data_IF_577282408616
#
_entry.id   IF_577282408616
#
_cell.length_a   1.000
_cell.length_b   1.000
_cell.length_c   1.000
_cell.angle_alpha   90.00
_cell.angle_beta   90.00
_cell.angle_gamma   90.00
#
_symmetry.space_group_name_H-M   'P 1'
#
loop_
_entity.id
_entity.type
_entity.pdbx_description
1 polymer ?
#
# COMPACT_ATOMS: atom_id res chain seq x y z
N UNK A 1 29.10 -53.88 2.66
CA UNK A 1 29.86 -52.28 2.54
C UNK A 1 28.22 -51.72 1.80
N UNK A 2 27.35 -50.64 2.44
CA UNK A 2 26.90 -49.96 1.49
C UNK A 2 26.73 -49.07 0.25
N UNK A 3 25.58 -49.00 -0.65
CA UNK A 3 25.91 -48.74 -1.75
C UNK A 3 25.09 -47.70 -1.81
N UNK A 4 25.79 -46.32 -2.49
CA UNK A 4 25.18 -45.09 -2.96
C UNK A 4 23.50 -45.22 -3.60
N UNK A 5 22.48 -44.64 -2.77
CA UNK A 5 21.44 -44.98 -3.49
C UNK A 5 21.49 -43.93 -4.94
N UNK A 6 22.48 -43.12 -5.06
CA UNK A 6 22.47 -42.27 -6.53
C UNK A 6 23.51 -42.16 -7.56
N UNK A 7 24.31 -43.13 -7.25
CA UNK A 7 25.21 -43.48 -8.37
C UNK A 7 25.96 -45.05 -8.06
N UNK A 8 25.25 -45.82 -7.03
CA UNK A 8 25.40 -47.18 -6.95
C UNK A 8 27.23 -47.19 -6.60
N UNK A 9 28.27 -46.60 -6.04
CA UNK A 9 29.09 -46.94 -5.38
C UNK A 9 29.15 -46.84 -4.25
N UNK A 10 29.82 -48.09 -3.71
CA UNK A 10 30.14 -48.44 -2.44
C UNK A 10 30.78 -47.34 -1.61
N UNK A 11 30.50 -47.24 -0.35
CA UNK A 11 30.84 -46.13 1.11
C UNK A 11 31.29 -46.86 1.83
N UNK A 12 31.56 -46.40 2.71
CA UNK A 12 31.87 -46.16 4.36
C UNK A 12 31.32 -46.76 5.22
N UNK A 13 30.48 -46.68 6.13
CA UNK A 13 29.38 -46.89 7.07
C UNK A 13 29.64 -45.87 7.60
N UNK A 14 29.15 -44.21 8.11
CA UNK A 14 29.66 -43.40 9.26
C UNK A 14 30.58 -42.29 7.61
N UNK A 15 30.29 -42.21 6.99
CA UNK A 15 30.36 -41.28 5.74
C UNK A 15 29.21 -40.49 5.88
N UNK A 16 29.15 -39.35 5.49
CA UNK A 16 27.88 -37.97 5.34
C UNK A 16 27.79 -37.69 3.89
N UNK A 17 28.59 -37.89 2.98
CA UNK A 17 28.43 -37.46 1.83
C UNK A 17 29.60 -38.73 1.20
N UNK A 18 28.80 -39.05 -0.39
CA UNK A 18 29.23 -40.28 -1.01
C UNK A 18 30.77 -39.09 -1.47
N UNK A 19 31.73 -40.20 -1.68
CA UNK A 19 33.04 -39.42 -2.73
C UNK A 19 32.73 -39.70 -3.87
N UNK A 20 31.60 -40.13 -4.64
CA UNK A 20 32.05 -40.27 -5.94
C UNK A 20 30.90 -39.43 -6.34
N UNK A 21 29.62 -38.87 -5.75
CA UNK A 21 28.74 -38.52 -6.64
C UNK A 21 27.99 -36.66 -5.54
N UNK A 22 28.94 -36.64 -4.41
CA UNK A 22 28.74 -35.66 -3.42
C UNK A 22 27.48 -35.66 -2.85
N UNK A 23 26.37 -37.39 -2.54
CA UNK A 23 25.31 -36.97 -2.25
C UNK A 23 25.10 -37.46 -0.89
N UNK A 24 24.48 -36.96 0.00
CA UNK A 24 24.22 -37.15 0.81
C UNK A 24 23.72 -38.21 1.19
N UNK A 25 24.15 -39.20 2.67
CA UNK A 25 24.07 -40.93 2.72
C UNK A 25 23.37 -40.32 4.16
N UNK A 26 23.59 -39.92 4.72
CA UNK A 26 23.06 -39.31 6.12
C UNK A 26 21.24 -39.55 6.25
N UNK A 27 20.77 -40.29 5.45
CA UNK A 27 19.10 -40.24 5.49
C UNK A 27 18.41 -38.71 5.38
N UNK A 28 19.37 -37.81 6.33
CA UNK A 28 18.66 -36.52 5.98
C UNK A 28 18.50 -35.52 4.52
N UNK A 29 17.24 -36.12 4.05
CA UNK A 29 16.88 -35.48 2.93
C UNK A 29 17.33 -34.01 3.09
N UNK A 30 18.15 -33.37 2.43
CA UNK A 30 18.69 -32.08 2.42
C UNK A 30 17.53 -31.13 2.23
N UNK A 31 16.55 -30.77 2.82
CA UNK A 31 15.19 -30.24 2.35
C UNK A 31 15.64 -29.64 1.24
N UNK A 32 14.75 -30.35 0.01
CA UNK A 32 14.56 -29.97 -1.42
C UNK A 32 14.43 -28.34 -1.38
N UNK A 33 14.48 -27.80 -1.90
CA UNK A 33 14.37 -26.18 -1.93
C UNK A 33 12.57 -26.27 -2.37
N UNK A 34 11.76 -26.63 -1.68
CA UNK A 34 10.33 -26.58 -2.32
C UNK A 34 10.50 -25.00 -3.21
N UNK A 35 10.31 -25.34 -4.37
CA UNK A 35 10.36 -23.71 -5.01
C UNK A 35 8.56 -23.45 -5.04
N UNK A 36 8.21 -23.24 -3.71
CA UNK A 36 7.23 -22.88 -3.79
C UNK A 36 6.80 -21.00 -4.56
N UNK A 37 5.96 -21.11 -5.43
CA UNK A 37 5.39 -20.45 -5.78
C UNK A 37 5.23 -19.23 -4.42
N UNK A 38 5.99 -17.58 -5.03
CA UNK A 38 6.04 -16.76 -4.07
C UNK A 38 4.27 -16.64 -3.46
N UNK A 39 3.94 -16.55 -2.63
CA UNK A 39 2.61 -16.25 -2.44
C UNK A 39 2.32 -14.95 -2.73
N UNK A 40 1.06 -15.09 -3.01
CA UNK A 40 -0.11 -14.09 -3.82
C UNK A 40 1.07 -12.85 -2.59
N UNK A 41 0.74 -12.76 -1.12
CA UNK A 41 1.22 -11.41 -0.61
C UNK A 41 2.49 -11.04 -1.08
N UNK A 42 3.13 -12.35 -1.40
CA UNK A 42 5.01 -11.53 -1.67
C UNK A 42 4.98 -11.60 -3.07
N UNK A 43 4.52 -11.83 -4.01
CA UNK A 43 4.56 -11.36 -5.25
C UNK A 43 3.77 -10.05 -5.06
N UNK A 44 2.82 -9.34 -4.45
CA UNK A 44 1.93 -7.93 -4.03
C UNK A 44 3.23 -7.23 -3.94
N UNK A 45 4.15 -7.50 -2.92
CA UNK A 45 4.94 -6.83 -2.51
C UNK A 45 6.20 -7.01 -3.08
N UNK A 46 6.57 -7.57 -3.88
CA UNK A 46 7.85 -7.71 -4.74
C UNK A 46 7.65 -6.96 -5.91
N UNK A 47 8.31 -5.20 -5.36
CA UNK A 47 7.89 -4.21 -6.92
C UNK A 47 9.43 -4.18 -6.72
N UNK A 48 9.61 -2.89 -7.98
CA UNK A 48 11.17 -2.90 -8.23
C UNK A 48 11.16 -1.75 -7.33
N UNK A 49 12.98 -1.95 -7.18
CA UNK A 49 13.45 -1.37 -6.35
C UNK A 49 14.64 -0.58 -7.59
N UNK A 50 14.81 0.96 -7.92
CA UNK A 50 15.68 1.63 -8.56
C UNK A 50 16.35 2.23 -7.62
N UNK A 51 16.71 2.50 -6.45
CA UNK A 51 17.19 3.07 -5.37
C UNK A 51 18.87 2.95 -6.14
N UNK A 52 19.58 1.62 -6.74
CA UNK A 52 20.50 1.52 -7.12
C UNK A 52 20.93 2.84 -8.38
N UNK A 53 19.67 3.41 -9.13
CA UNK A 53 20.08 3.84 -9.88
C UNK A 53 20.13 5.60 -10.11
N UNK A 54 19.94 5.98 -8.91
CA UNK A 54 19.55 7.33 -8.12
C UNK A 54 21.18 7.91 -7.57
N UNK A 55 21.79 8.92 -7.97
CA UNK A 55 22.86 9.40 -7.20
C UNK A 55 22.29 9.30 -5.66
N UNK A 56 23.52 8.44 -4.73
CA UNK A 56 23.20 8.65 -3.34
C UNK A 56 22.91 10.22 -2.92
N UNK A 57 23.58 11.05 -3.27
CA UNK A 57 23.93 12.19 -2.91
C UNK A 57 22.52 13.24 -3.60
N UNK A 58 21.87 12.87 -4.20
CA UNK A 58 20.66 12.99 -4.66
C UNK A 58 19.48 12.69 -3.75
N UNK A 59 19.47 11.44 -3.17
CA UNK A 59 19.04 11.01 -2.13
C UNK A 59 19.03 11.73 -1.23
N UNK A 60 20.49 11.82 -0.45
CA UNK A 60 20.66 12.42 0.90
C UNK A 60 20.18 14.05 0.93
N UNK A 61 20.32 14.23 -0.18
CA UNK A 61 20.07 15.94 0.10
C UNK A 61 18.54 16.15 -0.75
N UNK A 62 18.06 15.72 -0.57
CA UNK A 62 16.08 15.89 -1.26
C UNK A 62 14.87 14.77 -0.65
N UNK A 63 15.65 14.10 0.39
CA UNK A 63 14.99 12.97 1.10
C UNK A 63 13.29 13.69 1.81
N UNK A 64 13.81 14.80 2.41
CA UNK A 64 12.84 15.81 2.83
C UNK A 64 11.64 16.08 2.23
N UNK A 65 12.15 16.74 0.84
CA UNK A 65 10.90 16.75 -0.12
C UNK A 65 10.42 15.62 -0.95
N UNK A 66 11.16 14.44 -0.76
CA UNK A 66 10.14 13.32 -1.37
C UNK A 66 9.60 12.39 0.02
N UNK A 67 9.31 13.15 1.15
CA UNK A 67 8.48 13.13 1.94
C UNK A 67 7.02 13.75 1.97
N UNK A 68 7.13 14.89 1.65
CA UNK A 68 6.84 15.71 1.49
C UNK A 68 5.74 15.60 0.26
N UNK A 69 6.09 14.74 -0.81
CA UNK A 69 5.62 14.55 -1.94
C UNK A 69 3.93 13.44 -1.05
N UNK A 70 4.10 12.63 -0.05
CA UNK A 70 3.21 11.76 0.54
C UNK A 70 2.25 12.84 1.29
N UNK A 71 2.44 13.61 2.01
CA UNK A 71 2.08 14.62 2.79
C UNK A 71 0.99 15.29 2.54
N UNK A 72 1.12 15.48 1.22
CA UNK A 72 -0.15 15.95 0.89
C UNK A 72 -1.12 14.88 0.23
N UNK A 73 -0.68 13.66 -0.33
CA UNK A 73 -2.05 12.98 -0.21
C UNK A 73 -2.24 11.95 0.95
N UNK A 74 -1.96 11.65 2.03
CA UNK A 74 -1.98 11.61 3.12
C UNK A 74 -3.23 12.63 4.16
N UNK A 75 -2.93 13.93 3.73
CA UNK A 75 -3.22 15.22 3.87
C UNK A 75 -4.80 14.99 3.48
N UNK A 76 -5.03 14.74 1.80
CA UNK A 76 -6.26 14.65 1.43
C UNK A 76 -6.99 13.40 2.22
N UNK A 77 -6.43 12.27 2.33
CA UNK A 77 -7.07 11.08 3.14
C UNK A 77 -7.33 11.33 4.66
N UNK A 78 -6.71 12.01 5.30
CA UNK A 78 -7.05 12.35 6.15
C UNK A 78 -8.49 13.50 6.29
N UNK A 79 -8.20 14.51 5.78
CA UNK A 79 -9.16 15.46 5.49
C UNK A 79 -10.66 14.84 5.50
N UNK A 80 -10.54 14.05 4.67
CA UNK A 80 -11.56 12.97 3.78
C UNK A 80 -12.09 12.12 4.85
N UNK A 81 -11.22 11.46 5.63
CA UNK A 81 -12.17 10.84 6.55
C UNK A 81 -12.39 11.19 7.72
N UNK A 82 -11.85 12.28 8.49
CA UNK A 82 -12.69 13.13 9.27
C UNK A 82 -13.68 13.64 9.11
N UNK A 83 -14.47 13.91 8.03
CA UNK A 83 -15.34 14.50 7.65
C UNK A 83 -15.77 16.06 8.06
N UNK A 84 -14.62 16.87 7.89
CA UNK A 84 -14.50 17.80 8.42
C UNK A 84 -15.35 18.89 7.97
N UNK A 85 -15.70 19.02 6.86
CA UNK A 85 -15.98 20.15 5.91
C UNK A 85 -17.50 19.21 5.12
N UNK A 86 -18.78 20.30 4.75
CA UNK A 86 -19.63 19.60 3.75
C UNK A 86 -19.22 19.58 2.55
N UNK A 87 -18.10 20.64 2.23
CA UNK A 87 -17.84 21.04 0.32
C UNK A 87 -16.61 20.21 0.16
N UNK A 88 -15.98 19.08 0.86
CA UNK A 88 -14.53 18.44 1.22
C UNK A 88 -13.96 18.43 -0.21
N UNK A 89 -14.14 18.04 -1.36
CA UNK A 89 -13.66 17.62 -2.44
C UNK A 89 -12.50 18.27 -2.49
N UNK A 90 -13.14 19.75 -3.07
CA UNK A 90 -12.02 20.77 -3.70
C UNK A 90 -10.86 21.09 -2.52
N UNK A 91 -11.84 21.58 -1.36
CA UNK A 91 -10.80 21.79 0.07
C UNK A 91 -9.57 21.02 -0.16
N UNK A 92 -9.86 20.33 0.63
CA UNK A 92 -9.22 18.62 0.37
C UNK A 92 -7.87 19.08 -0.67
N UNK A 93 -8.51 18.61 -1.88
CA UNK A 93 -7.56 18.56 -3.43
C UNK A 93 -6.93 20.09 -3.45
N UNK A 94 -7.22 21.25 -2.94
CA UNK A 94 -6.45 22.24 -2.63
C UNK A 94 -5.33 22.53 -1.76
N UNK A 95 -5.63 22.13 -0.25
CA UNK A 95 -4.78 21.36 0.54
C UNK A 95 -3.53 20.80 -0.06
N UNK A 96 -3.94 19.50 -0.58
CA UNK A 96 -3.07 18.54 -0.91
C UNK A 96 -1.98 19.20 -2.27
N UNK A 97 -2.46 19.54 -3.25
CA UNK A 97 -1.99 20.21 -4.05
C UNK A 97 -0.98 21.28 -3.85
N UNK A 98 -1.31 22.37 -2.25
CA UNK A 98 -0.80 23.64 -1.87
C UNK A 98 0.55 22.72 -1.38
N UNK A 99 0.54 21.50 -0.46
CA UNK A 99 1.38 20.62 0.23
C UNK A 99 2.73 20.40 -1.23
N UNK A 100 2.08 19.94 -2.01
CA UNK A 100 2.52 19.42 -3.34
C UNK A 100 3.73 20.52 -4.12
N UNK A 101 2.90 21.03 -4.03
CA UNK A 101 4.24 22.83 -4.66
C UNK A 101 5.32 22.78 -4.87
N UNK A 102 5.67 22.66 -3.83
CA UNK A 102 7.60 22.69 -3.69
C UNK A 102 8.15 21.85 -3.92
N UNK A 103 7.84 20.12 -3.78
CA UNK A 103 8.07 18.97 -4.56
C UNK A 103 8.40 19.08 -5.75
N UNK A 104 6.89 19.50 -6.72
CA UNK A 104 6.45 19.90 -8.20
C UNK A 104 7.77 20.18 -8.66
N UNK A 105 8.00 21.52 -8.06
CA UNK A 105 9.22 22.95 -8.52
C UNK A 105 10.44 22.05 -8.26
N UNK A 106 10.70 21.33 -7.17
CA UNK A 106 11.86 20.55 -7.28
C UNK A 106 12.32 19.46 -8.17
N UNK A 107 11.16 18.69 -8.52
CA UNK A 107 11.37 17.77 -9.48
C UNK A 107 11.62 17.72 -10.29
N UNK A 108 12.26 18.90 -10.96
CA UNK A 108 13.08 19.64 -12.38
C UNK A 108 14.72 18.29 -12.01
N UNK A 109 14.55 18.68 -10.27
CA UNK A 109 16.63 18.67 -11.01
C UNK A 109 16.81 17.72 -10.11
N UNK A 110 15.82 17.13 -9.15
CA UNK A 110 16.06 15.81 -8.46
C UNK A 110 14.78 14.53 -9.58
N UNK A 111 15.82 13.38 -9.82
CA UNK A 111 15.27 12.09 -10.00
C UNK A 111 14.67 11.33 -8.95
N UNK A 112 14.89 11.44 -7.57
CA UNK A 112 14.57 11.26 -6.09
C UNK A 112 13.30 11.39 -6.09
N UNK A 113 12.95 12.71 -6.29
CA UNK A 113 11.91 13.62 -5.98
C UNK A 113 11.04 13.15 -7.02
N UNK A 114 11.47 12.91 -8.22
CA UNK A 114 10.14 13.17 -9.33
C UNK A 114 9.73 11.40 -9.27
N UNK A 115 10.46 10.58 -9.04
CA UNK A 115 10.04 9.06 -8.72
C UNK A 115 9.18 9.30 -7.48
N UNK A 116 9.35 9.76 -6.56
CA UNK A 116 8.39 9.59 -5.11
C UNK A 116 7.13 10.77 -5.64
N UNK A 117 7.12 11.76 -5.83
CA UNK A 117 6.25 12.57 -6.74
C UNK A 117 5.24 11.45 -7.69
N UNK A 118 5.82 10.90 -8.59
CA UNK A 118 4.94 10.24 -9.58
C UNK A 118 4.11 9.20 -8.90
N UNK A 119 4.61 8.71 -7.96
CA UNK A 119 4.16 7.71 -6.97
C UNK A 119 3.03 8.01 -6.10
N UNK A 120 3.12 8.97 -5.40
CA UNK A 120 2.52 9.82 -4.69
C UNK A 120 1.33 10.65 -5.41
N UNK A 121 1.42 10.94 -6.37
CA UNK A 121 0.34 11.50 -7.73
C UNK A 121 -0.81 10.01 -8.32
N UNK A 122 -0.13 9.25 -8.26
CA UNK A 122 -1.05 8.04 -8.84
C UNK A 122 -1.46 7.31 -7.26
N UNK A 123 -1.08 7.09 -6.21
CA UNK A 123 -1.91 7.02 -4.94
C UNK A 123 -2.98 8.17 -4.62
N UNK A 124 -2.90 9.52 -5.09
CA UNK A 124 -3.37 10.62 -4.96
C UNK A 124 -5.11 10.34 -6.05
N UNK A 125 -4.58 10.04 -7.06
CA UNK A 125 -5.53 9.63 -8.12
C UNK A 125 -6.58 8.11 -7.50
N UNK A 126 -5.64 7.26 -7.01
CA UNK A 126 -6.56 6.12 -6.63
C UNK A 126 -7.46 6.18 -5.46
N UNK A 127 -6.97 7.48 -4.44
CA UNK A 127 -7.84 7.74 -3.72
C UNK A 127 -9.15 8.67 -4.30
N UNK A 128 -8.66 8.87 -4.93
CA UNK A 128 -10.20 10.39 -5.46
C UNK A 128 -11.11 8.89 -6.81
N UNK A 129 -10.40 8.53 -7.06
CA UNK A 129 -11.36 6.97 -7.61
C UNK A 129 -12.48 6.44 -7.02
N UNK A 130 -11.62 5.46 -5.79
CA UNK A 130 -12.45 4.90 -4.64
C UNK A 130 -13.24 6.50 -4.16
N UNK A 131 -12.51 7.26 -3.91
CA UNK A 131 -13.84 8.57 -3.16
C UNK A 131 -15.12 8.60 -3.71
N UNK A 132 -15.28 8.66 -5.51
CA UNK A 132 -16.11 8.38 -6.74
C UNK A 132 -16.87 7.12 -6.22
N UNK A 133 -16.24 6.35 -5.80
CA UNK A 133 -16.95 4.69 -5.49
C UNK A 133 -17.77 5.16 -4.39
N UNK A 134 -17.12 5.61 -3.37
CA UNK A 134 -17.33 5.13 -1.82
C UNK A 134 -18.41 6.12 -1.19
N UNK A 135 -18.38 7.23 -2.43
CA UNK A 135 -19.30 7.92 -1.58
C UNK A 135 -20.85 7.98 -1.80
N UNK A 136 -21.12 7.40 -2.95
CA UNK A 136 -22.88 7.03 -3.07
C UNK A 136 -23.21 5.56 -2.05
N UNK A 137 -21.99 4.95 -2.18
CA UNK A 137 -22.17 3.71 -1.36
C UNK A 137 -22.83 4.43 0.09
N UNK A 138 -22.28 4.75 0.63
CA UNK A 138 -21.82 5.07 2.17
C UNK A 138 -23.07 6.15 2.22
N UNK A 139 -23.25 7.26 1.38
CA UNK A 139 -24.27 8.00 1.62
C UNK A 139 -25.91 7.05 1.28
N UNK A 140 -25.90 6.13 0.16
CA UNK A 140 -27.28 5.63 0.42
C UNK A 140 -27.38 4.11 1.76
N UNK A 141 -26.01 3.60 2.05
CA UNK A 141 -26.30 2.90 3.43
C UNK A 141 -26.60 3.54 4.38
N UNK A 142 -26.33 4.80 4.62
CA UNK A 142 -26.26 5.41 5.71
C UNK A 142 -27.80 5.81 6.13
N UNK A 143 -28.48 6.30 4.73
CA UNK A 143 -30.01 6.44 4.66
C UNK A 143 -30.49 5.26 5.13
N UNK A 144 -30.34 4.41 3.95
CA UNK A 144 -30.62 3.19 4.49
C UNK A 144 -31.34 2.94 5.81
N UNK A 145 -29.92 2.92 6.76
CA UNK A 145 -29.99 2.35 8.36
C UNK A 145 -30.77 3.71 8.89
N UNK A 146 -30.26 4.81 8.79
CA UNK A 146 -30.80 6.41 9.90
C UNK A 146 -32.22 6.41 9.31
N UNK A 147 -33.00 5.93 8.39
CA UNK A 147 -34.42 5.95 8.10
C UNK A 147 -34.93 4.79 9.08
N UNK A 148 -34.74 3.79 9.38
CA UNK A 148 -35.20 2.56 9.98
C UNK A 148 -35.48 2.76 11.50
N UNK A 149 -37.09 2.54 11.87
CA UNK A 149 -37.75 3.51 12.62
C UNK A 149 -38.38 4.88 12.94
N UNK A 150 -38.13 5.17 11.68
CA UNK A 150 -38.45 6.82 11.80
C UNK A 150 -39.95 6.86 12.03
N UNK A 151 -39.93 7.67 13.14
CA UNK A 151 -41.79 8.13 13.84
C UNK A 151 -42.12 9.01 13.21
N UNK A 152 -42.78 9.42 12.16
CA UNK A 152 -43.83 10.22 11.23
C UNK A 152 -44.94 10.91 12.19
N UNK A 153 -44.76 12.32 13.28
CA UNK A 153 -45.24 12.77 14.14
C UNK A 153 -45.62 14.39 13.41
N UNK A 154 -46.89 14.92 13.78
CA UNK A 154 -47.42 16.09 13.34
C UNK A 154 -46.05 17.03 13.09
N UNK A 155 -45.61 16.62 14.04
CA UNK A 155 -44.00 18.01 14.14
C UNK A 155 -43.01 17.58 13.22
N UNK A 156 -42.82 16.49 12.15
CA UNK A 156 -42.51 16.44 11.38
C UNK A 156 -41.25 14.86 11.34
N UNK A 157 -40.42 14.37 10.91
CA UNK A 157 -39.43 13.25 11.10
C UNK A 157 -38.89 13.28 12.04
N UNK A 158 -39.02 12.05 13.20
CA UNK A 158 -37.50 12.30 14.44
C UNK A 158 -37.28 10.63 13.86
N UNK A 159 -36.03 10.96 13.60
CA UNK A 159 -34.82 9.63 13.89
C UNK A 159 -34.50 8.56 14.83
N UNK A 160 -34.63 7.71 14.69
CA UNK A 160 -34.04 6.81 16.21
C UNK A 160 -32.59 7.16 16.08
N UNK A 161 -32.03 8.23 17.15
CA UNK A 161 -31.32 8.23 17.58
C UNK A 161 -29.64 6.97 17.91
N UNK A 162 -30.49 6.02 17.94
CA UNK A 162 -29.87 4.39 18.10
C UNK A 162 -29.38 4.06 16.65
N UNK A 163 -30.35 4.67 15.86
CA UNK A 163 -30.22 4.10 14.31
C UNK A 163 -29.40 5.05 13.58
N UNK A 164 -29.50 6.08 13.93
CA UNK A 164 -28.05 7.02 13.07
C UNK A 164 -26.56 7.13 13.62
N UNK A 165 -26.82 6.51 15.10
CA UNK A 165 -25.48 6.10 15.58
C UNK A 165 -25.14 4.65 14.41
N UNK A 166 -25.77 3.53 14.90
CA UNK A 166 -25.55 2.76 13.67
C UNK A 166 -24.83 2.97 12.34
N UNK A 167 -25.71 4.00 11.33
CA UNK A 167 -25.45 4.15 10.48
C UNK A 167 -24.17 4.68 10.31
N UNK A 168 -23.84 5.93 11.17
CA UNK A 168 -22.45 6.34 11.44
C UNK A 168 -21.13 5.14 11.58
N UNK A 169 -21.55 4.76 12.49
CA UNK A 169 -20.62 3.59 12.16
C UNK A 169 -20.24 2.38 11.72
N UNK A 170 -21.27 1.86 10.83
CA UNK A 170 -21.16 0.89 9.38
C UNK A 170 -20.74 1.71 8.12
N UNK A 171 -21.25 3.21 8.34
CA UNK A 171 -20.64 4.00 7.38
C UNK A 171 -19.15 4.15 6.96
N UNK A 172 -18.68 4.22 8.53
CA UNK A 172 -16.95 3.96 8.89
C UNK A 172 -16.18 3.32 8.48
N UNK A 173 -16.97 1.95 9.04
CA UNK A 173 -16.10 0.51 8.71
C UNK A 173 -16.04 0.55 7.34
N UNK A 174 -17.05 0.73 6.22
CA UNK A 174 -17.04 1.33 5.19
C UNK A 174 -15.92 1.83 4.56
N UNK A 175 -15.72 2.74 4.59
CA UNK A 175 -14.88 4.21 4.48
C UNK A 175 -13.86 3.74 4.51
N UNK A 176 -13.26 3.05 5.84
CA UNK A 176 -11.79 2.16 6.03
C UNK A 176 -11.33 1.08 5.36
N UNK A 177 -12.89 0.12 5.02
CA UNK A 177 -12.41 -1.33 4.01
C UNK A 177 -12.11 -0.45 2.72
N UNK A 178 -12.24 0.85 1.89
CA UNK A 178 -12.27 1.27 0.80
C UNK A 178 -11.23 1.50 0.79
N UNK A 179 -11.09 2.82 1.55
CA UNK A 179 -9.75 3.29 1.54
C UNK A 179 -8.32 3.10 2.16
N UNK A 180 -8.43 1.95 3.13
CA UNK A 180 -7.44 0.97 3.12
C UNK A 180 -6.43 0.58 2.46
N UNK A 181 -6.65 0.27 1.17
CA UNK A 181 -5.36 -0.32 0.19
C UNK A 181 -4.38 1.18 -0.22
N UNK A 182 -5.20 2.21 -0.80
CA UNK A 182 -4.51 3.44 -1.31
C UNK A 182 -3.94 4.19 -0.60
N UNK A 183 -4.62 4.01 0.69
CA UNK A 183 -4.00 4.70 2.47
C UNK A 183 -2.68 3.54 2.81
N UNK A 184 -2.75 2.43 2.55
CA UNK A 184 -1.30 1.59 2.86
C UNK A 184 -0.59 2.12 1.81
N UNK A 185 -1.00 1.87 0.54
CA UNK A 185 0.46 1.91 -0.24
C UNK A 185 0.88 3.48 -0.18
N UNK A 186 0.24 4.29 0.19
CA UNK A 186 0.98 5.76 0.41
C UNK A 186 1.82 6.03 1.42
N UNK A 187 1.11 4.83 2.57
CA UNK A 187 2.13 4.59 3.91
C UNK A 187 3.24 4.55 3.72
N UNK A 188 3.27 3.28 2.88
CA UNK A 188 4.56 2.43 2.32
C UNK A 188 5.64 2.87 1.47
N UNK A 189 4.67 4.12 0.58
CA UNK A 189 5.65 5.03 -0.37
C UNK A 189 6.30 5.78 0.69
N UNK A 190 5.56 6.32 2.03
CA UNK A 190 6.22 7.06 2.82
C UNK A 190 7.34 7.11 3.42
N UNK A 191 7.40 5.77 3.89
CA UNK A 191 8.46 4.67 4.87
C UNK A 191 9.65 4.34 3.79
N UNK A 192 9.24 4.18 2.00
CA UNK A 192 10.64 4.34 1.32
C UNK A 192 11.13 5.52 1.30
N UNK A 193 10.46 6.45 1.29
CA UNK A 193 10.84 7.75 1.25
C UNK A 193 11.83 8.17 2.49
N UNK A 194 11.35 7.82 3.42
CA UNK A 194 11.80 8.53 4.76
C UNK A 194 13.37 7.35 5.09
N UNK A 195 12.85 5.74 4.48
CA UNK A 195 14.52 5.05 4.27
C UNK A 195 15.26 5.69 3.35
N UNK A 196 15.21 6.33 1.93
CA UNK A 196 16.10 7.09 1.38
C UNK A 196 15.83 5.93 0.54
N UNK A 197 15.37 5.17 0.05
CA UNK A 197 14.44 4.16 -1.29
C UNK A 197 13.82 4.11 -2.23
N UNK A 198 13.75 4.66 -3.70
CA UNK A 198 12.96 4.42 -4.47
C UNK A 198 12.71 3.40 -4.89
N UNK A 199 12.06 2.64 -4.38
CA UNK A 199 10.87 1.33 -4.19
C UNK A 199 9.20 1.69 -4.98
N UNK A 200 9.21 0.89 -5.70
CA UNK A 200 7.58 1.40 -6.66
C UNK A 200 6.56 1.03 -5.27
N UNK A 201 5.61 1.56 -5.06
CA UNK A 201 4.30 1.34 -4.53
C UNK A 201 3.92 -0.35 -4.35
N UNK A 202 3.55 -0.88 -3.73
CA UNK A 202 2.54 -2.34 -4.21
C UNK A 202 1.71 -1.81 -4.85
N UNK A 203 1.06 -2.87 -6.32
CA UNK A 203 0.02 -2.63 -6.92
C UNK A 203 0.08 -1.78 -7.89
N UNK A 204 0.10 -0.36 -7.05
CA UNK A 204 -0.02 1.08 -7.91
C UNK A 204 1.16 1.44 -8.82
N UNK A 205 2.61 1.21 -7.81
CA UNK A 205 3.35 1.86 -8.20
C UNK A 205 4.06 1.68 -9.65
N UNK A 206 2.98 1.03 -10.63
CA UNK A 206 3.90 0.62 -12.03
C UNK A 206 3.08 1.50 -12.70
N UNK A 207 1.95 2.26 -12.22
CA UNK A 207 1.39 3.21 -13.00
C UNK A 207 2.17 4.46 -12.93
N UNK A 208 3.49 4.61 -12.29
CA UNK A 208 4.29 5.68 -11.71
C UNK A 208 4.82 5.79 -13.60
N UNK A 209 4.78 7.47 -13.51
CA UNK A 209 6.26 7.99 -14.45
C UNK A 209 7.37 7.08 -14.85
N UNK A 210 7.57 6.55 -15.52
CA UNK A 210 8.88 5.84 -16.04
C UNK A 210 9.89 6.95 -15.85
N UNK A 211 10.58 6.75 -14.92
CA UNK A 211 12.16 8.17 -15.08
C UNK A 211 13.33 7.56 -16.13
#
# INVERSE_FOLDING_TARGET
MPFCPKCGSEYQVGTKFCAKCGSNLDGSVAPVPVNREPDFFTKLMNTKDVTSTINPADISANKVMAILCYCGSLAYLLLYLLNLLPWNSLFCLLVSAGLMIAPILMAKNSPFIRFHLSQSLVGLFALMIVQTIDSPITYNVYWAIARVGIDYTWAGEQYNIGMVIVAFFVTWIIHIILCGIPAFMLVMGLIYAIQGKAKEMPLIGRFGLKI
#
